data_IF_882639359183
#
_entry.id   IF_882639359183
#
_cell.length_a   1.000
_cell.length_b   1.000
_cell.length_c   1.000
_cell.angle_alpha   90.00
_cell.angle_beta   90.00
_cell.angle_gamma   90.00
#
_symmetry.space_group_name_H-M   'P 1'
#
loop_
_entity.id
_entity.type
_entity.pdbx_description
1 polymer ?
#
# COMPACT_ATOMS: atom_id res chain seq x y z
N UNK A 1 5.75 -14.19 6.05
CA UNK A 1 4.67 -13.44 5.03
C UNK A 1 5.73 -11.96 5.16
N UNK A 2 6.12 -11.20 3.92
CA UNK A 2 6.49 -9.95 3.83
C UNK A 2 5.47 -9.12 3.44
N UNK A 3 5.17 -8.23 4.52
CA UNK A 3 4.67 -6.56 3.41
C UNK A 3 5.79 -5.48 3.28
N UNK A 4 5.63 -4.68 1.48
CA UNK A 4 6.69 -3.71 0.76
C UNK A 4 5.85 -2.79 0.23
N UNK A 5 6.27 -1.70 -0.08
CA UNK A 5 6.20 -1.23 -0.86
C UNK A 5 6.92 -1.23 -2.22
N UNK A 6 5.95 -1.37 -3.30
CA UNK A 6 6.90 -1.98 -4.77
C UNK A 6 6.91 -0.61 -5.86
N UNK A 7 7.78 -0.26 -6.25
CA UNK A 7 7.72 0.88 -7.25
C UNK A 7 7.00 0.92 -8.23
N UNK A 8 5.83 1.57 -8.82
CA UNK A 8 5.24 1.07 -10.30
C UNK A 8 5.36 2.86 -11.03
N UNK A 9 4.89 3.18 -11.89
CA UNK A 9 5.28 3.98 -13.29
C UNK A 9 4.60 4.98 -12.54
N UNK A 10 3.92 5.63 -11.63
CA UNK A 10 3.63 6.48 -11.29
C UNK A 10 3.35 6.00 -9.46
N UNK A 11 3.98 6.08 -8.99
CA UNK A 11 3.86 5.84 -7.52
C UNK A 11 3.90 4.48 -6.81
N UNK A 12 4.05 3.91 -5.67
CA UNK A 12 3.86 2.78 -5.35
C UNK A 12 2.81 1.94 -4.89
N UNK A 13 2.90 0.35 -5.17
CA UNK A 13 1.98 -0.32 -4.22
C UNK A 13 2.25 -0.90 -3.01
N UNK A 14 1.08 -1.13 -2.23
CA UNK A 14 1.66 -1.91 -0.97
C UNK A 14 1.34 -3.81 -1.17
N UNK A 15 2.10 -4.59 -1.33
CA UNK A 15 2.19 -5.54 -1.91
C UNK A 15 2.34 -6.95 -0.44
N UNK A 16 1.50 -7.65 -0.31
CA UNK A 16 1.77 -8.58 0.83
C UNK A 16 2.60 -9.93 -0.25
N UNK A 17 3.67 -10.24 -0.08
CA UNK A 17 3.74 -11.85 -0.35
C UNK A 17 3.34 -12.72 0.66
N UNK A 18 2.54 -13.82 0.33
CA UNK A 18 2.30 -14.67 1.15
C UNK A 18 3.78 -15.60 1.05
N UNK A 19 4.25 -16.36 2.06
CA UNK A 19 5.08 -17.71 2.22
C UNK A 19 4.97 -18.61 0.99
N UNK A 20 3.89 -18.85 -0.03
CA UNK A 20 3.97 -19.73 -1.12
C UNK A 20 4.49 -18.78 -2.66
N UNK A 21 4.71 -17.66 -2.82
CA UNK A 21 5.11 -17.12 -3.39
C UNK A 21 4.08 -15.81 -4.30
N UNK A 22 2.97 -15.96 -3.21
CA UNK A 22 1.87 -15.44 -4.16
C UNK A 22 1.56 -13.82 -3.64
N UNK A 23 1.87 -12.94 -4.76
CA UNK A 23 1.92 -11.63 -3.81
C UNK A 23 0.80 -10.94 -4.61
N UNK A 24 0.30 -10.10 -3.36
CA UNK A 24 -0.99 -9.54 -3.88
C UNK A 24 -1.18 -7.89 -3.49
N UNK A 25 -1.96 -7.16 -4.29
CA UNK A 25 -1.59 -5.70 -3.89
C UNK A 25 -2.80 -5.52 -2.83
N UNK A 26 -2.50 -4.79 -2.02
CA UNK A 26 -3.01 -4.21 -0.73
C UNK A 26 -3.81 -2.93 -0.21
N UNK A 27 -3.01 -1.96 -1.09
CA UNK A 27 -2.85 -0.95 -1.18
C UNK A 27 -2.18 0.05 -2.24
N UNK A 28 -2.03 1.11 -2.19
CA UNK A 28 -1.11 2.01 -2.77
C UNK A 28 -1.58 3.70 -2.52
N UNK A 29 -0.30 3.61 -3.42
CA UNK A 29 -0.46 5.59 -3.63
C UNK A 29 -0.24 5.53 -5.44
N UNK A 30 -0.48 6.93 -5.78
CA UNK A 30 -0.74 7.64 -7.04
C UNK A 30 -0.03 8.93 -7.18
N UNK A 31 0.74 9.21 -8.02
CA UNK A 31 1.24 10.58 -8.34
C UNK A 31 0.50 11.55 -8.97
N UNK A 32 -0.55 12.09 -9.18
CA UNK A 32 -0.72 12.94 -10.46
C UNK A 32 -0.36 14.33 -10.52
N UNK A 33 -0.92 15.33 -11.11
CA UNK A 33 -0.56 16.47 -11.22
C UNK A 33 -1.08 17.68 -10.31
N UNK A 34 -2.10 17.01 -9.45
CA UNK A 34 -3.30 17.43 -8.64
C UNK A 34 -2.44 17.44 -7.23
N UNK A 35 -1.33 16.53 -6.91
CA UNK A 35 -1.18 15.58 -5.75
C UNK A 35 -1.36 14.36 -5.68
N UNK A 36 -1.05 14.02 -4.47
CA UNK A 36 -1.42 12.28 -4.85
C UNK A 36 -2.14 11.31 -3.89
N UNK A 37 -2.55 10.75 -4.75
CA UNK A 37 -3.97 9.93 -4.59
C UNK A 37 -3.30 8.59 -3.62
N UNK A 38 -4.49 7.79 -2.33
CA UNK A 38 -3.94 6.74 -1.72
C UNK A 38 -5.19 5.99 -1.19
N UNK A 39 -4.97 4.93 -1.28
CA UNK A 39 -6.10 3.25 -1.06
C UNK A 39 -5.31 2.62 -0.26
N UNK A 40 -6.33 1.69 0.51
CA UNK A 40 -5.95 0.64 1.05
C UNK A 40 -6.97 -0.38 0.73
N UNK A 41 -7.12 -1.26 0.69
CA UNK A 41 -7.80 -2.33 0.79
C UNK A 41 -8.53 -2.91 1.94
N UNK A 42 -9.79 -3.01 2.45
CA UNK A 42 -10.52 -3.56 3.50
C UNK A 42 -11.72 -4.66 3.52
N UNK A 43 -11.63 -5.09 4.30
CA UNK A 43 -12.79 -6.09 4.51
C UNK A 43 -14.34 -6.00 3.90
N UNK A 44 -14.59 -4.40 4.28
CA UNK A 44 -15.70 -4.13 3.26
C UNK A 44 -15.61 -2.81 2.85
N UNK A 45 -16.68 -2.38 2.57
CA UNK A 45 -16.91 -0.74 2.15
C UNK A 45 -16.72 0.21 3.29
N UNK A 46 -15.74 0.52 2.76
CA UNK A 46 -15.42 1.32 4.02
C UNK A 46 -15.18 3.03 2.90
N UNK A 47 -15.68 4.05 2.76
CA UNK A 47 -15.55 5.28 1.82
C UNK A 47 -14.26 5.86 2.44
N UNK A 48 -13.66 5.70 3.21
CA UNK A 48 -12.59 6.60 4.03
C UNK A 48 -11.22 5.97 3.10
N UNK A 49 -11.31 4.66 3.03
CA UNK A 49 -10.12 3.72 2.90
C UNK A 49 -9.73 4.66 1.23
N UNK A 50 -9.91 5.47 1.01
CA UNK A 50 -9.71 5.55 -0.63
C UNK A 50 -9.41 7.69 -0.36
N UNK A 51 -8.30 8.26 -0.31
CA UNK A 51 -8.35 9.80 -0.28
C UNK A 51 -7.21 10.37 -1.15
N UNK A 52 -7.89 11.59 -1.95
CA UNK A 52 -6.96 12.18 -2.86
C UNK A 52 -6.06 13.57 -2.42
N UNK A 53 -5.33 13.88 -2.82
CA UNK A 53 -4.47 15.21 -2.67
C UNK A 53 -4.08 15.02 -1.76
N UNK A 54 -2.94 14.26 -0.98
CA UNK A 54 -1.66 14.34 -0.11
C UNK A 54 -0.90 15.28 -1.00
N UNK A 55 -0.33 15.76 -0.14
CA UNK A 55 0.97 17.20 0.03
C UNK A 55 2.40 16.27 -0.54
N UNK A 56 2.26 15.13 0.70
CA UNK A 56 3.10 14.65 0.38
C UNK A 56 3.77 12.50 0.39
N UNK A 57 3.73 11.71 -0.01
CA UNK A 57 4.26 10.62 0.07
C UNK A 57 4.59 9.66 1.22
N UNK A 58 5.41 10.28 2.01
CA UNK A 58 4.65 10.04 3.16
C UNK A 58 3.43 9.93 3.92
N UNK A 59 2.91 11.12 3.68
CA UNK A 59 1.83 11.30 4.17
C UNK A 59 0.34 10.03 3.83
N UNK A 60 0.74 9.84 2.03
CA UNK A 60 -0.01 9.20 1.63
C UNK A 60 0.23 7.70 1.79
N UNK A 61 1.42 7.13 2.38
CA UNK A 61 1.80 5.60 2.74
C UNK A 61 1.38 5.48 4.50
N UNK A 62 1.13 6.75 4.90
CA UNK A 62 1.21 6.20 5.88
C UNK A 62 -0.30 6.15 6.49
N UNK A 63 -1.38 6.89 5.84
CA UNK A 63 -2.74 6.86 5.20
C UNK A 63 -2.81 5.45 5.56
N UNK A 64 -2.53 4.73 4.09
CA UNK A 64 -2.30 3.15 3.57
C UNK A 64 -2.14 2.67 4.56
N UNK A 65 -1.39 2.52 5.01
CA UNK A 65 -0.35 2.05 6.60
C UNK A 65 -1.25 1.59 7.59
N UNK A 66 -2.19 3.09 8.04
CA UNK A 66 -3.45 2.70 9.24
C UNK A 66 -4.51 1.79 9.59
N UNK A 67 -4.48 1.73 8.04
CA UNK A 67 -5.63 0.56 7.80
C UNK A 67 -5.51 -0.80 8.03
N UNK A 68 -4.01 -1.01 8.21
CA UNK A 68 -3.35 -2.10 8.37
C UNK A 68 -3.82 -3.29 7.38
N UNK A 69 -4.34 -2.89 5.87
CA UNK A 69 -4.63 -3.44 5.14
C UNK A 69 -4.19 -5.05 4.62
N UNK A 70 -2.80 -5.62 5.20
CA UNK A 70 -2.05 -6.32 5.55
C UNK A 70 -2.98 -7.89 6.33
N UNK A 71 -3.86 -7.12 7.79
CA UNK A 71 -4.33 -8.43 8.30
C UNK A 71 -5.36 -9.21 7.46
N UNK A 72 -5.80 -8.60 6.49
CA UNK A 72 -6.95 -9.14 6.11
C UNK A 72 -5.95 -10.64 5.54
N UNK A 73 -5.02 -10.83 5.32
CA UNK A 73 -4.02 -12.12 4.82
C UNK A 73 -3.87 -12.34 5.76
N UNK A 74 -3.71 -12.29 7.71
CA UNK A 74 -3.26 -13.19 8.33
C UNK A 74 -1.96 -12.72 8.35
N UNK A 75 -1.73 -11.41 7.53
CA UNK A 75 -0.24 -10.89 8.38
C UNK A 75 -0.32 -10.23 9.92
N UNK A 76 -0.68 -10.94 10.63
CA UNK A 76 -0.56 -10.04 12.50
C UNK A 76 1.08 -9.94 12.42
N UNK A 77 1.40 -8.95 13.35
CA UNK A 77 2.24 -8.51 13.62
C UNK A 77 3.28 -8.09 12.93
N UNK A 78 3.25 -7.51 11.50
CA UNK A 78 3.89 -7.45 10.27
C UNK A 78 5.03 -6.30 10.76
N UNK A 79 6.08 -5.73 10.45
CA UNK A 79 6.39 -4.56 9.81
C UNK A 79 6.71 -4.26 8.41
N UNK A 80 5.78 -3.10 8.03
CA UNK A 80 5.95 -3.02 6.87
C UNK A 80 7.31 -3.02 6.28
N UNK A 81 8.32 -3.04 5.20
CA UNK A 81 9.86 -2.71 4.89
C UNK A 81 9.73 -1.22 4.32
N UNK A 82 10.59 -0.67 4.88
CA UNK A 82 10.64 0.91 4.76
C UNK A 82 11.31 1.65 3.24
N UNK A 83 11.61 0.49 2.59
CA UNK A 83 12.92 0.69 1.41
C UNK A 83 11.79 0.08 0.13
N UNK A 84 11.45 0.50 -0.88
CA UNK A 84 10.21 0.40 -1.48
C UNK A 84 11.07 -0.34 -2.77
N UNK A 85 11.01 -1.68 -2.97
CA UNK A 85 11.48 -2.54 -3.80
C UNK A 85 11.07 -2.37 -5.04
N UNK A 86 12.19 -1.95 -6.28
CA UNK A 86 12.20 -1.40 -8.03
C UNK A 86 10.99 -2.28 -8.77
N UNK A 87 10.33 -1.49 -9.42
CA UNK A 87 9.55 -2.13 -10.64
C UNK A 87 9.76 -3.59 -10.97
N UNK A 88 9.09 -4.74 -11.09
CA UNK A 88 9.40 -5.63 -11.86
C UNK A 88 9.42 -5.17 -13.40
N UNK A 89 10.57 -5.88 -14.06
CA UNK A 89 11.10 -5.21 -15.67
C UNK A 89 10.33 -5.89 -16.40
#
# INVERSE_FOLDING_TARGET
>A
MSVYWRNVKRGQNLVVDDTAGLEEIIGGYRENKRGIDAYARTMGYEPERSRKGFDTVEDAKAFVESFSPWELFGADDVTVETEARPLLG
#
